data_IF_598002776568
#
_entry.id   IF_598002776568
#
_cell.length_a   1.000
_cell.length_b   1.000
_cell.length_c   1.000
_cell.angle_alpha   90.00
_cell.angle_beta   90.00
_cell.angle_gamma   90.00
#
_symmetry.space_group_name_H-M   'P 1'
#
loop_
_entity.id
_entity.type
_entity.pdbx_description
1 polymer ?
#
# COMPACT_ATOMS: atom_id res chain seq x y z
N UNK A 1 -43.63 2.45 0.01
CA UNK A 1 -42.34 2.59 1.83
C UNK A 1 -42.60 4.45 2.15
N UNK A 2 -42.69 4.47 3.06
CA UNK A 2 -42.52 6.10 3.50
C UNK A 2 -41.17 6.46 3.59
N UNK A 3 -41.92 7.84 3.39
CA UNK A 3 -40.17 8.94 3.19
C UNK A 3 -39.31 8.70 4.66
N UNK A 4 -39.67 8.16 5.90
CA UNK A 4 -38.64 7.94 7.14
C UNK A 4 -37.59 6.64 6.97
N UNK A 5 -38.71 5.90 6.10
CA UNK A 5 -37.73 4.25 5.65
C UNK A 5 -36.80 4.58 5.00
N UNK A 6 -36.76 5.44 3.66
CA UNK A 6 -35.90 5.15 3.13
C UNK A 6 -34.76 6.67 3.95
N UNK A 7 -35.16 7.40 3.95
CA UNK A 7 -33.98 8.00 5.00
C UNK A 7 -33.09 7.05 5.89
N UNK A 8 -34.47 6.22 6.90
CA UNK A 8 -33.36 5.39 7.66
C UNK A 8 -32.76 4.71 7.45
N UNK A 9 -33.10 4.10 5.52
CA UNK A 9 -31.88 2.79 5.18
C UNK A 9 -30.80 3.71 4.88
N UNK A 10 -30.68 4.77 4.11
CA UNK A 10 -29.86 5.86 3.60
C UNK A 10 -28.74 6.04 4.52
N UNK A 11 -29.07 6.30 5.79
CA UNK A 11 -28.38 6.39 7.34
C UNK A 11 -27.67 5.02 7.55
N UNK A 12 -28.17 4.31 7.64
CA UNK A 12 -27.36 2.74 7.90
C UNK A 12 -26.59 2.41 6.74
N UNK A 13 -26.58 2.77 5.65
CA UNK A 13 -26.01 2.67 4.37
C UNK A 13 -24.87 2.89 4.72
N UNK A 14 -24.88 4.56 5.04
CA UNK A 14 -23.73 5.56 5.06
C UNK A 14 -22.47 4.87 6.55
N UNK A 15 -23.73 5.14 7.40
CA UNK A 15 -23.08 4.54 8.60
C UNK A 15 -21.54 3.43 8.76
N UNK A 16 -22.43 2.48 7.73
CA UNK A 16 -21.66 0.75 7.66
C UNK A 16 -20.56 1.60 6.37
N UNK A 17 -20.46 1.77 5.67
CA UNK A 17 -19.75 2.85 4.42
C UNK A 17 -18.44 3.54 5.56
N UNK A 18 -18.63 4.62 6.44
CA UNK A 18 -18.17 5.17 7.25
C UNK A 18 -17.30 4.17 8.31
N UNK A 19 -17.68 2.90 8.80
CA UNK A 19 -16.96 2.15 9.61
C UNK A 19 -16.38 1.00 8.16
N UNK A 20 -16.69 1.25 7.45
CA UNK A 20 -15.83 -0.02 6.68
C UNK A 20 -14.49 1.05 5.97
N UNK A 21 -14.67 2.65 5.42
CA UNK A 21 -13.39 3.07 5.70
C UNK A 21 -12.37 3.46 6.66
N UNK A 22 -12.98 3.37 7.81
CA UNK A 22 -12.21 3.75 9.24
C UNK A 22 -11.25 2.04 9.38
N UNK A 23 -11.69 1.37 9.11
CA UNK A 23 -10.89 -0.23 8.94
C UNK A 23 -10.05 0.04 7.82
N UNK A 24 -10.09 1.08 6.73
CA UNK A 24 -8.80 0.82 6.07
C UNK A 24 -7.82 1.94 6.88
N UNK A 25 -7.80 2.80 7.91
CA UNK A 25 -6.56 3.38 8.49
C UNK A 25 -5.49 2.28 8.44
N UNK A 26 -4.51 2.55 8.41
CA UNK A 26 -2.94 1.85 8.34
C UNK A 26 -2.66 1.27 10.05
N UNK A 27 -3.05 2.05 10.61
CA UNK A 27 -2.52 1.89 12.12
C UNK A 27 -4.11 1.22 12.78
N UNK A 28 -3.77 0.63 14.12
CA UNK A 28 -4.95 -0.17 14.90
C UNK A 28 -5.30 0.98 15.23
N UNK A 29 -4.41 2.22 16.03
CA UNK A 29 -5.01 2.85 17.50
C UNK A 29 -5.96 4.02 16.00
N UNK A 30 -5.40 4.50 14.71
CA UNK A 30 -6.26 5.30 14.48
C UNK A 30 -7.75 5.01 13.59
N UNK A 31 -7.91 3.24 13.46
CA UNK A 31 -8.86 2.50 13.22
C UNK A 31 -9.84 2.96 14.32
N UNK A 32 -9.78 2.34 15.41
CA UNK A 32 -10.37 2.43 16.63
C UNK A 32 -10.55 3.56 17.11
N UNK A 33 -10.05 4.96 16.89
CA UNK A 33 -10.50 6.08 17.50
C UNK A 33 -11.77 6.86 16.02
N UNK A 34 -11.33 5.83 15.00
CA UNK A 34 -11.73 6.53 13.80
C UNK A 34 -13.53 5.70 13.90
N UNK A 35 -13.58 4.89 14.49
CA UNK A 35 -14.79 4.00 14.66
C UNK A 35 -15.32 4.46 16.04
N UNK A 36 -14.69 4.56 16.77
CA UNK A 36 -15.43 5.50 17.92
C UNK A 36 -16.21 7.03 17.56
N UNK A 37 -15.30 7.90 17.00
CA UNK A 37 -15.62 9.22 16.18
C UNK A 37 -17.10 8.74 15.12
N UNK A 38 -17.01 7.79 14.25
CA UNK A 38 -18.28 7.27 13.38
C UNK A 38 -19.10 7.19 14.11
N UNK A 39 -19.16 6.45 15.44
CA UNK A 39 -20.12 5.66 16.67
C UNK A 39 -20.59 6.91 17.05
N UNK A 40 -19.79 8.07 17.48
CA UNK A 40 -20.10 9.55 18.51
C UNK A 40 -20.90 10.41 17.41
N UNK A 41 -20.54 10.60 16.65
CA UNK A 41 -21.29 11.57 15.54
C UNK A 41 -23.28 10.89 15.26
N UNK A 42 -23.17 9.43 14.94
CA UNK A 42 -24.47 9.26 14.66
C UNK A 42 -25.32 8.73 16.01
N UNK A 43 -24.52 8.51 17.45
CA UNK A 43 -25.44 8.96 18.26
C UNK A 43 -25.87 10.12 19.11
N UNK A 44 -24.86 10.64 18.25
CA UNK A 44 -25.27 12.65 18.89
C UNK A 44 -26.71 12.82 18.02
N UNK A 45 -26.72 12.40 16.99
CA UNK A 45 -28.44 12.50 16.01
C UNK A 45 -29.00 11.87 15.97
N UNK A 46 -29.16 10.73 16.94
CA UNK A 46 -29.85 9.53 16.84
C UNK A 46 -31.41 9.89 16.77
N UNK A 47 -31.81 10.79 18.14
CA UNK A 47 -33.22 11.43 18.07
C UNK A 47 -33.63 12.76 17.31
N UNK A 48 -33.09 12.79 15.99
CA UNK A 48 -33.12 14.02 15.05
C UNK A 48 -34.56 12.94 14.37
N UNK A 49 -35.73 13.75 14.18
CA UNK A 49 -36.73 13.32 13.67
C UNK A 49 -36.98 14.50 11.89
N UNK A 50 -36.67 15.30 12.21
CA UNK A 50 -36.53 16.78 10.82
C UNK A 50 -36.05 15.91 9.75
N UNK A 51 -37.08 15.34 8.94
CA UNK A 51 -36.40 14.85 7.40
C UNK A 51 -35.95 15.85 6.78
N UNK A 52 -35.62 17.21 6.85
CA UNK A 52 -35.04 18.18 6.02
C UNK A 52 -33.59 17.86 6.81
N UNK A 53 -33.13 17.69 7.84
CA UNK A 53 -32.25 17.58 9.12
C UNK A 53 -31.48 16.87 8.67
N UNK A 54 -32.18 15.58 8.48
CA UNK A 54 -31.74 14.05 8.32
C UNK A 54 -31.16 14.24 6.73
N UNK A 55 -31.97 14.94 5.89
CA UNK A 55 -31.18 15.00 4.03
C UNK A 55 -29.70 15.72 4.32
N UNK A 56 -29.29 16.80 4.98
CA UNK A 56 -28.37 17.99 5.11
C UNK A 56 -27.42 17.05 5.84
N UNK A 57 -27.46 16.42 7.18
CA UNK A 57 -26.63 15.79 7.77
C UNK A 57 -25.75 13.98 6.96
N UNK A 58 -27.15 13.45 6.17
CA UNK A 58 -26.52 12.68 5.00
C UNK A 58 -26.08 13.48 3.94
N UNK A 59 -26.01 14.49 3.25
CA UNK A 59 -25.18 15.32 2.39
C UNK A 59 -23.72 15.05 2.91
N UNK A 60 -23.62 15.98 4.16
CA UNK A 60 -22.54 16.55 4.75
C UNK A 60 -21.43 15.18 4.98
N UNK A 61 -22.06 13.66 5.20
CA UNK A 61 -21.28 12.73 6.07
C UNK A 61 -21.09 12.26 4.85
N UNK A 62 -21.79 12.06 3.93
CA UNK A 62 -21.14 11.81 2.47
C UNK A 62 -20.03 12.37 1.94
N UNK A 63 -19.86 13.81 2.10
CA UNK A 63 -18.76 14.78 1.54
C UNK A 63 -17.49 13.99 2.46
N UNK A 64 -17.84 14.39 3.74
CA UNK A 64 -16.68 13.67 4.79
C UNK A 64 -16.15 12.49 4.64
N UNK A 65 -16.78 11.61 3.91
CA UNK A 65 -16.67 10.24 3.92
C UNK A 65 -15.92 10.24 2.82
N UNK A 66 -16.25 10.93 1.86
CA UNK A 66 -15.43 11.66 0.29
C UNK A 66 -14.02 11.70 0.38
N UNK A 67 -14.22 12.67 1.43
CA UNK A 67 -12.91 13.26 1.30
C UNK A 67 -12.18 12.20 2.91
N UNK A 68 -12.35 11.38 3.54
CA UNK A 68 -11.75 10.16 3.56
C UNK A 68 -11.25 9.13 3.31
N UNK A 69 -12.03 9.02 2.33
CA UNK A 69 -11.51 8.06 0.77
C UNK A 69 -10.58 8.38 0.03
N UNK A 70 -10.65 9.38 -0.04
CA UNK A 70 -9.58 10.08 -1.01
C UNK A 70 -8.15 10.40 -0.47
N UNK A 71 -8.02 10.38 1.01
CA UNK A 71 -6.44 10.50 1.83
C UNK A 71 -6.76 8.86 1.93
N UNK A 72 -7.14 7.89 1.74
CA UNK A 72 -7.45 6.61 1.67
C UNK A 72 -6.25 6.43 0.43
N UNK A 73 -7.09 6.59 -0.39
CA UNK A 73 -6.67 6.45 -2.25
C UNK A 73 -5.49 6.81 -2.15
N UNK A 74 -5.14 8.39 -2.07
CA UNK A 74 -3.76 9.00 -2.21
C UNK A 74 -2.59 8.09 -1.44
N UNK A 75 -3.17 7.47 0.05
CA UNK A 75 -2.10 6.60 1.20
C UNK A 75 -1.59 4.71 -0.18
N UNK A 76 -2.64 4.88 -0.59
CA UNK A 76 -2.42 3.24 -1.28
C UNK A 76 -1.69 3.43 -2.64
N UNK A 77 -1.77 4.70 -2.79
CA UNK A 77 -1.05 5.08 -4.06
C UNK A 77 0.21 5.05 -4.15
N UNK A 78 0.44 6.14 -2.86
CA UNK A 78 1.91 5.81 -2.22
C UNK A 78 2.53 4.48 -1.66
N UNK A 79 1.81 3.42 -1.35
CA UNK A 79 2.48 1.92 -0.77
C UNK A 79 2.51 1.30 -1.97
N UNK A 80 1.92 1.38 -2.97
CA UNK A 80 1.91 0.94 -4.42
C UNK A 80 3.08 1.12 -4.92
N UNK A 81 3.57 2.58 -5.23
CA UNK A 81 4.99 2.89 -5.78
C UNK A 81 5.72 2.78 -5.53
N UNK A 82 6.02 2.48 -3.74
CA UNK A 82 6.87 2.32 -3.01
C UNK A 82 7.44 0.38 -3.56
N UNK A 83 5.73 -0.07 -3.22
CA UNK A 83 6.24 -1.89 -3.84
C UNK A 83 7.00 -1.90 -5.27
N UNK A 84 6.72 -0.99 -6.12
CA UNK A 84 6.44 -1.37 -7.35
C UNK A 84 8.29 -0.88 -7.43
N UNK A 85 8.86 0.18 -6.86
CA UNK A 85 9.96 0.69 -6.54
C UNK A 85 10.98 -0.41 -5.92
N UNK A 86 10.71 -1.25 -5.36
CA UNK A 86 11.20 -2.18 -4.31
C UNK A 86 11.36 -3.72 -4.96
N UNK A 87 10.03 -3.75 -5.78
CA UNK A 87 10.34 -4.59 -6.82
C UNK A 87 11.33 -4.41 -8.12
N UNK A 88 11.25 -3.27 -8.99
CA UNK A 88 11.96 -2.60 -9.59
C UNK A 88 13.76 -2.96 -9.12
N UNK A 89 13.58 -2.48 -7.91
CA UNK A 89 15.09 -3.00 -7.34
C UNK A 89 15.35 -4.84 -7.18
N UNK A 90 14.49 -5.26 -6.99
CA UNK A 90 14.36 -6.83 -7.30
C UNK A 90 14.71 -7.12 -8.54
N UNK A 91 14.60 -6.69 -9.96
CA UNK A 91 14.00 -6.70 -11.19
C UNK A 91 15.29 -6.49 -11.65
N UNK A 92 15.97 -5.48 -11.56
CA UNK A 92 17.45 -5.33 -11.72
C UNK A 92 18.53 -6.69 -11.57
N UNK A 93 18.15 -7.59 -12.94
CA UNK A 93 18.84 -8.46 -13.18
C UNK A 93 19.98 -8.42 -12.00
N UNK A 94 19.86 -9.62 -10.88
CA UNK A 94 21.47 -10.43 -10.95
C UNK A 94 22.04 -10.46 -12.24
N UNK A 95 23.00 -9.63 -12.65
CA UNK A 95 23.83 -9.54 -13.74
C UNK A 95 24.71 -10.57 -12.49
N UNK A 96 24.59 -12.09 -12.61
CA UNK A 96 25.54 -12.90 -12.29
C UNK A 96 26.67 -12.56 -13.36
N UNK A 97 27.53 -11.65 -12.38
CA UNK A 97 29.04 -10.74 -13.22
C UNK A 97 29.67 -12.50 -13.16
N UNK A 98 29.68 -13.33 -14.29
CA UNK A 98 30.01 -14.22 -14.51
C UNK A 98 31.55 -13.84 -14.98
N UNK A 99 32.68 -14.49 -13.78
CA UNK A 99 34.08 -14.00 -14.15
C UNK A 99 34.58 -14.69 -14.97
N UNK A 100 35.68 -14.42 -15.74
CA UNK A 100 36.03 -15.02 -17.48
C UNK A 100 36.44 -16.43 -17.14
N UNK A 101 36.36 -17.35 -17.86
CA UNK A 101 36.53 -18.93 -18.35
C UNK A 101 37.63 -19.33 -18.30
N UNK A 102 38.65 -18.09 -18.89
CA UNK A 102 39.97 -18.30 -19.47
C UNK A 102 40.76 -17.19 -18.76
N UNK A 103 41.89 -17.16 -18.41
CA UNK A 103 43.24 -16.45 -18.14
C UNK A 103 43.38 -15.43 -19.38
N UNK A 104 43.41 -14.33 -19.32
CA UNK A 104 43.85 -13.38 -20.48
C UNK A 104 45.28 -13.13 -20.75
N UNK A 105 46.02 -13.81 -19.93
CA UNK A 105 47.19 -13.36 -20.34
C UNK A 105 48.14 -14.72 -21.18
N UNK A 106 47.65 -15.99 -20.63
CA UNK A 106 47.69 -17.27 -21.52
C UNK A 106 46.42 -18.45 -22.23
N UNK A 107 45.28 -17.70 -21.47
CA UNK A 107 44.16 -18.45 -22.33
C UNK A 107 43.52 -19.42 -21.85
N UNK A 108 44.37 -20.26 -21.34
CA UNK A 108 44.86 -21.27 -20.41
C UNK A 108 43.43 -21.44 -19.37
N UNK A 109 42.29 -22.23 -19.09
CA UNK A 109 41.00 -22.80 -18.50
C UNK A 109 41.39 -22.38 -16.94
N UNK A 110 40.39 -21.71 -16.46
CA UNK A 110 40.91 -21.51 -14.83
C UNK A 110 40.07 -23.22 -14.29
N UNK A 111 40.71 -24.11 -13.07
CA UNK A 111 40.55 -24.57 -12.20
C UNK A 111 39.20 -24.94 -11.91
N UNK A 112 39.05 -24.11 -11.40
CA UNK A 112 37.20 -23.82 -10.38
C UNK A 112 36.66 -22.67 -10.95
N UNK A 113 35.19 -22.24 -10.60
CA UNK A 113 34.73 -20.96 -10.43
C UNK A 113 35.59 -20.31 -9.61
N UNK A 114 35.97 -20.43 -8.56
CA UNK A 114 36.28 -19.80 -7.12
C UNK A 114 37.99 -19.97 -7.61
N UNK A 115 38.89 -19.97 -8.49
CA UNK A 115 40.14 -19.89 -8.18
C UNK A 115 40.11 -18.40 -8.65
N UNK A 116 41.27 -18.03 -8.13
CA UNK A 116 41.82 -16.72 -7.76
C UNK A 116 42.83 -15.89 -8.63
N UNK A 117 43.84 -17.37 -9.09
CA UNK A 117 45.14 -17.11 -10.08
C UNK A 117 45.03 -18.18 -11.23
N UNK A 118 45.73 -17.87 -12.34
CA UNK A 118 46.03 -18.88 -13.07
C UNK A 118 46.94 -19.87 -12.72
N UNK A 119 46.47 -21.13 -12.83
CA UNK A 119 47.09 -22.28 -12.39
C UNK A 119 48.74 -22.71 -13.43
N UNK A 120 48.05 -21.86 -14.58
CA UNK A 120 49.67 -22.14 -15.81
C UNK A 120 50.93 -20.97 -15.42
N UNK A 121 49.91 -19.74 -15.33
CA UNK A 121 51.40 -18.73 -15.44
C UNK A 121 50.90 -17.70 -13.73
N UNK A 122 50.00 -18.18 -12.81
CA UNK A 122 50.16 -17.19 -11.69
C UNK A 122 49.63 -16.37 -11.97
N UNK A 123 48.75 -15.38 -13.39
CA UNK A 123 48.00 -14.32 -12.90
C UNK A 123 46.89 -14.48 -12.77
N UNK A 124 46.51 -13.20 -11.75
CA UNK A 124 45.11 -13.20 -10.92
C UNK A 124 44.34 -12.71 -11.81
N UNK A 125 43.04 -13.72 -11.33
CA UNK A 125 41.80 -13.20 -12.61
C UNK A 125 40.74 -12.36 -11.96
N UNK A 126 40.75 -11.38 -13.10
CA UNK A 126 40.10 -10.10 -12.95
C UNK A 126 38.86 -10.30 -12.35
N UNK A 127 38.16 -9.34 -11.35
CA UNK A 127 37.05 -9.86 -10.85
C UNK A 127 36.36 -8.89 -11.77
N UNK A 128 34.85 -8.67 -12.39
CA UNK A 128 34.01 -8.23 -13.48
C UNK A 128 33.57 -7.14 -12.15
N UNK A 129 33.91 -5.59 -12.91
CA UNK A 129 33.51 -4.62 -12.49
C UNK A 129 31.82 -4.51 -12.35
#
# INVERSE_FOLDING_TARGET
MSTATKLKGSMLQLYTQCLRSARRCPQWEQREMMKAYVQMKFRDEMKTQDPDRVRTLLADGREELERMNYYHSIYEAKQREQEAAAKGLRTTVKSEKKRPVNCPQCHAAYPSEQANFCANCGTKRPETA
#
